data_IF_316503752807
#
_entry.id   IF_316503752807
#
_cell.length_a   1.000
_cell.length_b   1.000
_cell.length_c   1.000
_cell.angle_alpha   90.00
_cell.angle_beta   90.00
_cell.angle_gamma   90.00
#
_symmetry.space_group_name_H-M   'P 1'
#
loop_
_entity.id
_entity.type
_entity.pdbx_description
1 polymer ?
#
# COMPACT_ATOMS: atom_id res chain seq x y z
N UNK A 1 -14.39 5.03 -6.45
CA UNK A 1 -14.86 6.08 -6.04
C UNK A 1 -13.47 5.79 -4.73
N UNK A 2 -13.57 6.89 -4.24
CA UNK A 2 -12.49 6.87 -3.15
C UNK A 2 -12.79 6.51 -1.62
N UNK A 3 -12.73 5.91 -1.12
CA UNK A 3 -13.28 5.46 0.28
C UNK A 3 -12.71 6.42 1.87
N UNK A 4 -11.49 6.63 1.18
CA UNK A 4 -10.70 7.30 2.31
C UNK A 4 -9.26 8.54 1.48
N UNK A 5 -9.57 9.14 1.87
CA UNK A 5 -8.69 10.34 1.91
C UNK A 5 -7.76 10.60 3.33
N UNK A 6 -6.39 10.26 3.09
CA UNK A 6 -5.68 10.15 4.29
C UNK A 6 -5.20 11.63 4.23
N UNK A 7 -4.94 12.50 5.58
CA UNK A 7 -4.32 14.10 6.05
C UNK A 7 -2.59 14.20 5.98
N UNK A 8 -2.20 15.18 5.47
CA UNK A 8 -0.86 15.27 5.32
C UNK A 8 0.20 14.76 6.85
N UNK A 9 -0.93 14.96 7.95
CA UNK A 9 -0.33 14.46 9.23
C UNK A 9 -0.41 13.09 9.73
N UNK A 10 -1.10 11.71 9.05
CA UNK A 10 -0.83 11.11 9.19
C UNK A 10 -0.20 10.00 9.13
N UNK A 11 0.69 9.33 9.80
CA UNK A 11 1.67 8.39 9.29
C UNK A 11 1.67 7.28 9.13
N UNK A 12 2.73 6.09 8.69
CA UNK A 12 2.41 4.85 8.21
C UNK A 12 1.41 3.86 9.16
N UNK A 13 1.43 3.81 10.42
CA UNK A 13 0.78 3.38 11.56
C UNK A 13 -0.29 3.39 11.22
N UNK A 14 -0.91 4.76 11.20
CA UNK A 14 -1.99 5.13 11.07
C UNK A 14 -2.90 5.12 10.16
N UNK A 15 -2.23 4.81 8.64
CA UNK A 15 -2.59 4.19 7.66
C UNK A 15 -2.51 2.85 7.35
N UNK A 16 -2.14 2.24 7.88
CA UNK A 16 -2.23 0.66 8.22
C UNK A 16 -3.36 -0.09 9.14
N UNK A 17 -3.54 0.77 10.33
CA UNK A 17 -4.38 0.76 10.89
C UNK A 17 -5.74 0.71 10.23
N UNK A 18 -5.56 1.37 8.87
CA UNK A 18 -7.25 1.47 8.36
C UNK A 18 -7.13 0.75 7.34
N UNK A 19 -6.56 -0.40 7.42
CA UNK A 19 -6.89 -1.51 6.34
C UNK A 19 -7.81 -2.20 6.55
N UNK A 20 -9.00 -2.51 6.08
CA UNK A 20 -10.12 -3.56 6.68
C UNK A 20 -9.58 -4.87 6.76
N UNK A 21 -9.73 -6.03 7.63
CA UNK A 21 -9.36 -7.13 7.58
C UNK A 21 -10.37 -8.08 6.97
N UNK A 22 -10.96 -7.92 6.04
CA UNK A 22 -12.24 -8.57 5.28
C UNK A 22 -12.05 -8.35 4.52
N UNK A 23 -11.78 -7.47 3.35
CA UNK A 23 -12.06 -6.56 2.05
C UNK A 23 -10.13 -6.03 1.47
N UNK A 24 -10.77 -5.93 0.62
CA UNK A 24 -9.44 -6.18 -0.81
C UNK A 24 -9.84 -4.34 -1.14
N UNK A 25 -8.34 -3.49 -0.87
CA UNK A 25 -8.20 -2.65 -1.12
C UNK A 25 -7.21 -1.61 -2.18
N UNK A 26 -7.32 -1.20 -2.89
CA UNK A 26 -6.01 -0.52 -3.05
C UNK A 26 -5.44 0.59 -2.03
N UNK A 27 -4.40 1.06 -1.83
CA UNK A 27 -3.91 2.52 -1.31
C UNK A 27 -3.02 2.67 -2.45
N UNK A 28 -2.77 4.17 -2.32
CA UNK A 28 -1.45 4.82 -2.82
C UNK A 28 -0.80 5.59 -1.59
N UNK A 29 0.02 5.56 -1.20
CA UNK A 29 0.99 5.97 0.55
C UNK A 29 2.59 6.49 -0.34
N UNK A 30 2.41 7.74 -0.28
CA UNK A 30 3.87 8.69 -0.50
C UNK A 30 4.65 8.14 1.07
N UNK A 31 5.82 7.53 0.76
CA UNK A 31 6.51 6.67 1.76
C UNK A 31 7.37 7.88 2.15
N UNK A 32 7.92 8.91 2.94
CA UNK A 32 9.43 9.30 3.30
C UNK A 32 9.96 8.27 4.20
N UNK A 33 11.28 8.13 3.66
CA UNK A 33 11.78 7.38 5.16
C UNK A 33 13.50 7.37 4.69
N UNK A 34 14.31 7.51 5.60
CA UNK A 34 15.48 7.68 5.76
C UNK A 34 16.85 6.25 5.82
N UNK A 35 17.33 6.34 4.59
CA UNK A 35 18.28 5.42 4.27
C UNK A 35 19.51 5.18 5.63
N UNK A 36 19.77 4.16 5.67
CA UNK A 36 21.69 3.48 6.58
C UNK A 36 22.53 5.31 6.76
N UNK A 37 22.50 5.78 5.37
CA UNK A 37 23.28 7.05 4.70
C UNK A 37 22.55 8.39 5.46
N UNK A 38 21.77 8.08 5.65
CA UNK A 38 21.08 9.00 7.10
C UNK A 38 20.57 10.07 5.49
N UNK A 39 20.17 9.99 4.43
CA UNK A 39 19.76 10.46 3.42
C UNK A 39 18.19 10.05 3.42
N UNK A 40 16.83 11.08 3.29
CA UNK A 40 16.27 11.19 3.24
C UNK A 40 15.41 10.83 1.64
N UNK A 41 14.13 10.16 1.84
CA UNK A 41 14.32 9.53 0.59
C UNK A 41 12.62 9.54 0.25
N UNK A 42 11.87 10.07 -0.86
CA UNK A 42 10.17 10.00 -0.76
C UNK A 42 9.94 9.24 -2.21
N UNK A 43 9.52 8.41 -1.78
CA UNK A 43 8.47 7.16 -2.96
C UNK A 43 7.38 7.05 -2.82
N UNK A 44 6.85 7.09 -3.98
CA UNK A 44 4.87 6.90 -4.15
C UNK A 44 4.78 5.42 -3.77
N UNK A 45 4.30 5.03 -2.91
CA UNK A 45 3.71 3.14 -3.39
C UNK A 45 2.15 2.97 -3.10
N UNK A 46 2.55 1.71 -4.57
CA UNK A 46 1.01 1.38 -4.66
C UNK A 46 0.92 0.34 -3.61
N UNK A 47 -0.25 -0.20 -3.20
CA UNK A 47 -0.60 -1.02 -2.03
C UNK A 47 -2.12 -1.84 -2.63
N UNK A 48 -1.53 -2.97 -3.31
CA UNK A 48 -2.61 -3.86 -2.94
C UNK A 48 -3.05 -4.81 -2.16
N UNK A 49 -3.60 -4.34 -0.87
CA UNK A 49 -4.32 -5.11 -0.35
C UNK A 49 -5.46 -5.92 -0.28
N UNK A 50 -5.56 -7.17 0.46
CA UNK A 50 -6.01 -8.01 -0.50
C UNK A 50 -6.31 -9.66 0.76
N UNK A 51 -6.73 -9.17 2.43
CA UNK A 51 -6.34 -10.10 3.52
C UNK A 51 -6.57 -11.28 2.89
N UNK A 52 -6.48 -12.37 3.54
CA UNK A 52 -6.88 -13.66 3.22
C UNK A 52 -8.36 -13.96 3.68
N UNK A 53 -9.09 -13.20 4.93
CA UNK A 53 -9.78 -13.37 5.10
C UNK A 53 -11.17 -12.57 3.73
N UNK A 54 -11.07 -11.88 2.70
CA UNK A 54 -11.51 -11.22 1.89
C UNK A 54 -12.11 -12.63 1.22
N UNK A 55 -13.19 -12.03 0.48
CA UNK A 55 -14.00 -13.00 -0.39
C UNK A 55 -13.16 -13.64 -1.68
N UNK A 56 -12.90 -14.61 -2.06
CA UNK A 56 -12.22 -15.16 -3.04
C UNK A 56 -12.61 -14.48 -4.77
N UNK A 57 -13.92 -14.09 -4.87
CA UNK A 57 -14.34 -12.83 -5.97
C UNK A 57 -13.60 -11.68 -5.39
N UNK A 58 -13.49 -11.30 -4.80
CA UNK A 58 -13.22 -9.82 -4.80
C UNK A 58 -11.35 -10.02 -4.64
N UNK A 59 -10.89 -10.75 -4.27
CA UNK A 59 -9.52 -11.33 -4.23
C UNK A 59 -8.94 -11.25 -5.93
N UNK A 60 -9.67 -11.76 -6.69
CA UNK A 60 -10.06 -11.95 -8.24
C UNK A 60 -10.33 -11.01 -9.08
N UNK A 61 -10.90 -10.01 -8.82
CA UNK A 61 -11.46 -8.63 -8.95
C UNK A 61 -10.16 -7.98 -8.98
N UNK A 62 -9.45 -7.66 -7.44
CA UNK A 62 -8.36 -6.82 -7.27
C UNK A 62 -7.18 -7.18 -8.26
N UNK A 63 -7.24 -8.37 -8.04
CA UNK A 63 -6.18 -9.18 -8.49
C UNK A 63 -6.22 -8.80 -10.46
N UNK A 64 -7.08 -9.18 -11.13
CA UNK A 64 -6.79 -8.53 -12.30
C UNK A 64 -7.06 -7.42 -12.54
N UNK A 65 -7.52 -6.38 -12.09
CA UNK A 65 -7.82 -4.66 -12.30
C UNK A 65 -6.41 -4.15 -11.80
N UNK A 66 -5.45 -4.47 -10.86
CA UNK A 66 -4.19 -4.27 -10.53
C UNK A 66 -3.71 -3.30 -11.64
N UNK A 67 -3.22 -4.42 -12.91
CA UNK A 67 -2.63 -3.51 -13.92
C UNK A 67 -2.96 -2.43 -14.67
N UNK A 68 -4.37 -2.36 -14.89
CA UNK A 68 -5.08 -1.37 -15.22
C UNK A 68 -4.87 -0.30 -14.40
N UNK A 69 -4.93 -0.41 -12.67
CA UNK A 69 -5.81 0.44 -12.12
C UNK A 69 -3.97 1.54 -11.69
N UNK A 70 -3.07 0.61 -12.00
CA UNK A 70 -1.88 1.35 -11.56
C UNK A 70 -1.07 1.67 -13.07
N UNK A 71 -1.33 1.70 -14.21
CA UNK A 71 -1.72 2.08 -15.08
C UNK A 71 -1.86 3.97 -15.78
N UNK A 72 -3.44 3.65 -15.16
CA UNK A 72 -4.09 5.11 -14.65
C UNK A 72 -2.76 6.26 -13.27
N UNK A 73 -2.11 5.44 -13.17
CA UNK A 73 -1.53 6.39 -11.71
C UNK A 73 -0.04 6.66 -12.13
N UNK A 74 -0.20 7.36 -12.81
CA UNK A 74 1.77 8.10 -13.27
C UNK A 74 2.23 8.41 -11.87
N UNK A 75 4.08 7.98 -11.81
CA UNK A 75 4.90 8.78 -10.72
C UNK A 75 4.81 7.04 -9.85
N UNK A 76 4.14 5.87 -9.74
CA UNK A 76 4.41 5.08 -8.95
C UNK A 76 5.50 4.48 -8.96
N UNK A 77 6.16 4.34 -8.14
CA UNK A 77 7.72 4.13 -7.80
C UNK A 77 7.69 2.75 -7.43
N UNK A 78 6.73 2.23 -6.96
CA UNK A 78 7.03 0.73 -5.50
C UNK A 78 5.82 0.07 -5.67
N UNK A 79 5.45 -0.98 -6.03
CA UNK A 79 4.29 -1.76 -5.60
C UNK A 79 4.58 -2.54 -4.78
N UNK A 80 3.64 -2.82 -3.92
CA UNK A 80 3.40 -3.42 -2.17
C UNK A 80 2.08 -4.43 -2.20
N UNK A 81 2.42 -5.99 -2.27
CA UNK A 81 0.93 -6.61 -2.29
C UNK A 81 0.74 -7.26 -0.51
N UNK A 82 -0.02 -7.19 -0.52
CA UNK A 82 0.12 -7.66 1.10
C UNK A 82 -1.56 -8.18 1.51
N UNK A 83 -0.95 -9.33 2.34
CA UNK A 83 -2.29 -10.15 2.33
C UNK A 83 -2.40 -10.29 4.02
N UNK A 84 -1.84 -9.74 4.51
CA UNK A 84 -1.58 -9.29 6.22
C UNK A 84 -0.76 -8.31 6.75
N UNK A 85 -1.74 -7.65 7.61
CA UNK A 85 -0.92 -6.76 8.42
C UNK A 85 0.70 -7.10 9.07
N UNK A 86 1.08 -8.14 9.38
CA UNK A 86 2.58 -8.56 9.30
C UNK A 86 3.24 -8.29 7.88
N UNK A 87 2.59 -8.43 6.73
CA UNK A 87 3.52 -7.70 5.59
C UNK A 87 3.83 -6.27 5.17
N UNK A 88 2.50 -5.72 6.01
CA UNK A 88 2.65 -3.91 6.16
C UNK A 88 3.68 -3.62 7.04
N UNK A 89 4.25 -4.31 7.28
CA UNK A 89 4.59 -3.58 8.97
C UNK A 89 6.51 -2.69 8.01
N UNK A 90 6.60 -2.19 8.36
CA UNK A 90 7.57 -0.85 8.49
C UNK A 90 8.89 -1.68 7.59
N UNK A 91 9.67 -1.91 8.49
CA UNK A 91 10.74 -2.79 7.83
C UNK A 91 10.78 -3.16 6.79
N UNK A 92 9.26 -4.30 6.26
CA UNK A 92 9.32 -5.02 4.61
C UNK A 92 8.94 -3.87 3.89
N UNK A 93 8.17 -2.46 3.84
CA UNK A 93 7.78 -1.89 3.07
C UNK A 93 9.32 -1.06 2.83
N UNK A 94 10.28 -0.36 3.77
CA UNK A 94 11.16 -0.16 3.72
C UNK A 94 12.12 -1.19 2.81
N UNK A 95 12.23 -2.02 3.25
CA UNK A 95 12.94 -3.52 2.50
C UNK A 95 12.77 -3.76 1.42
N UNK A 96 11.81 -3.18 0.48
CA UNK A 96 10.98 -2.68 -0.96
C UNK A 96 11.22 -1.57 -1.17
N UNK A 97 11.47 -0.29 -0.53
CA UNK A 97 11.81 0.90 -1.08
C UNK A 97 12.94 1.49 -1.29
N UNK A 98 14.31 0.56 -0.94
CA UNK A 98 15.62 0.37 -0.85
C UNK A 98 16.33 -0.70 -2.47
#
# INVERSE_FOLDING_TARGET
>A
MVERLGKPDENYEDFSACLPPNECHYAVFDLDFTTEENCQKSKIFIIAWSPENSRVRSKMLYASSKDRFKRELDGIQVELQATDSNEMSFDIVIGRAL
#
